data_IF_560434819296
#
_entry.id   IF_560434819296
#
_cell.length_a   1.000
_cell.length_b   1.000
_cell.length_c   1.000
_cell.angle_alpha   90.00
_cell.angle_beta   90.00
_cell.angle_gamma   90.00
#
_symmetry.space_group_name_H-M   'P 1'
#
loop_
_entity.id
_entity.type
_entity.pdbx_description
1 polymer ?
#
# COMPACT_ATOMS: atom_id res chain seq x y z
N UNK A 1 -7.03 26.86 15.49
CA UNK A 1 -6.64 26.32 14.09
C UNK A 1 -5.01 26.40 13.62
N UNK A 2 -5.14 24.70 13.86
CA UNK A 2 -3.73 23.75 13.43
C UNK A 2 -3.89 23.97 12.00
N UNK A 3 -2.74 24.25 11.29
CA UNK A 3 -2.25 24.54 10.15
C UNK A 3 -1.89 22.76 9.54
N UNK A 4 -2.57 22.56 9.00
CA UNK A 4 -1.96 20.83 8.52
C UNK A 4 -0.63 21.33 7.92
N UNK A 5 0.56 20.96 7.95
CA UNK A 5 1.35 20.40 7.14
C UNK A 5 0.65 19.79 6.32
N UNK A 6 0.23 20.00 4.87
CA UNK A 6 -0.12 18.92 4.05
C UNK A 6 1.00 18.62 3.37
N UNK A 7 1.55 17.11 3.82
CA UNK A 7 2.59 16.17 3.22
C UNK A 7 2.37 16.19 1.67
N UNK A 8 3.60 16.66 1.09
CA UNK A 8 4.12 17.27 -0.31
C UNK A 8 3.02 16.12 -1.06
N UNK A 9 2.31 16.48 -1.87
CA UNK A 9 1.36 15.31 -2.94
C UNK A 9 2.94 14.60 -3.68
N UNK A 10 3.26 13.35 -4.22
CA UNK A 10 3.86 12.98 -4.90
C UNK A 10 3.50 13.20 -6.06
N UNK A 11 3.93 13.64 -7.17
CA UNK A 11 3.71 13.56 -8.87
C UNK A 11 4.24 12.19 -9.43
N UNK A 12 4.52 11.33 -8.34
CA UNK A 12 4.43 9.63 -8.74
C UNK A 12 3.19 9.00 -7.97
N UNK A 13 3.05 9.36 -6.76
CA UNK A 13 1.45 8.88 -6.32
C UNK A 13 0.86 9.59 -7.17
N UNK A 14 0.45 10.67 -7.53
CA UNK A 14 -0.91 10.81 -8.57
C UNK A 14 -0.65 10.35 -9.93
N UNK A 15 0.63 10.51 -10.71
CA UNK A 15 0.14 9.64 -11.99
C UNK A 15 0.27 8.01 -11.87
N UNK A 16 0.28 7.42 -10.56
CA UNK A 16 0.14 6.31 -10.61
C UNK A 16 -1.04 6.02 -10.05
N UNK A 17 -1.85 6.83 -9.51
CA UNK A 17 -3.50 6.79 -8.99
C UNK A 17 -4.35 7.22 -10.35
N UNK A 18 -3.99 8.07 -11.33
CA UNK A 18 -3.97 8.48 -12.28
C UNK A 18 -4.35 7.22 -13.79
N UNK A 19 -2.87 6.63 -13.74
CA UNK A 19 -3.00 5.47 -14.18
C UNK A 19 -3.92 4.05 -13.91
N UNK A 20 -3.98 4.06 -12.16
CA UNK A 20 -4.54 2.89 -12.21
C UNK A 20 -6.42 3.61 -12.63
N UNK A 21 -6.60 4.49 -12.25
CA UNK A 21 -7.86 5.27 -12.87
C UNK A 21 -8.11 4.53 -13.97
N UNK A 22 -7.69 5.20 -15.06
CA UNK A 22 -7.21 5.31 -16.31
C UNK A 22 -7.45 3.78 -17.33
N UNK A 23 -6.78 2.70 -16.34
CA UNK A 23 -7.14 1.96 -16.63
C UNK A 23 -7.93 0.91 -15.82
N UNK A 24 -9.14 1.27 -15.30
CA UNK A 24 -10.69 1.35 -14.64
C UNK A 24 -9.91 -0.06 -13.47
N UNK A 25 -8.93 0.13 -12.79
CA UNK A 25 -8.75 -0.37 -11.75
C UNK A 25 -9.84 0.24 -10.37
N UNK A 26 -10.16 1.19 -10.52
CA UNK A 26 -11.33 1.83 -9.53
C UNK A 26 -12.75 1.44 -10.45
N UNK A 27 -13.43 1.24 -9.95
CA UNK A 27 -14.82 0.72 -10.41
C UNK A 27 -15.52 0.42 -9.11
N UNK A 28 -17.14 1.05 -9.42
CA UNK A 28 -17.93 1.54 -8.63
C UNK A 28 -18.72 0.64 -8.07
N UNK A 29 -18.43 0.39 -6.53
CA UNK A 29 -18.78 -0.52 -5.15
C UNK A 29 -17.41 -1.73 -4.96
N UNK A 30 -17.18 -2.32 -6.29
CA UNK A 30 -16.29 -3.40 -6.06
C UNK A 30 -14.68 -3.37 -6.22
N UNK A 31 -14.11 -1.64 -6.57
CA UNK A 31 -12.66 -1.87 -6.34
C UNK A 31 -12.58 -0.59 -5.90
N UNK A 32 -11.90 -0.27 -4.88
CA UNK A 32 -11.19 1.26 -4.46
C UNK A 32 -9.66 1.61 -4.41
N UNK A 33 -9.61 2.57 -4.80
CA UNK A 33 -7.90 3.07 -4.74
C UNK A 33 -7.81 3.44 -3.33
N UNK A 34 -6.98 3.52 -2.80
CA UNK A 34 -6.82 3.52 -1.08
C UNK A 34 -5.10 4.56 -1.48
N UNK A 35 -5.32 5.69 -1.11
CA UNK A 35 -3.73 6.58 -0.64
C UNK A 35 -3.44 6.35 0.54
N UNK A 36 -2.02 5.86 0.77
CA UNK A 36 -1.63 6.05 2.44
C UNK A 36 -1.94 5.43 3.61
N UNK A 37 -2.96 4.63 2.98
CA UNK A 37 -3.05 3.77 4.06
C UNK A 37 -2.58 2.90 5.20
N UNK A 38 -2.63 3.42 6.13
CA UNK A 38 -1.49 2.62 7.69
C UNK A 38 -1.91 0.95 7.73
N UNK A 39 -1.60 0.31 7.54
CA UNK A 39 -1.68 -1.11 8.29
C UNK A 39 -0.77 -1.79 9.28
N UNK A 40 -1.62 -2.41 10.47
CA UNK A 40 -0.81 -2.59 11.72
C UNK A 40 -0.43 -4.09 11.35
N UNK A 41 0.10 -4.37 12.14
CA UNK A 41 0.92 -6.12 12.22
C UNK A 41 1.33 -6.09 13.57
N UNK A 42 1.13 -7.45 14.42
CA UNK A 42 2.71 -7.64 14.76
C UNK A 42 3.28 -8.73 14.71
N UNK A 43 4.93 -7.82 14.46
CA UNK A 43 6.38 -8.80 14.54
C UNK A 43 6.49 -8.74 15.76
N UNK A 44 7.06 -10.04 16.36
CA UNK A 44 7.80 -10.54 17.12
C UNK A 44 7.69 -9.98 18.64
N UNK A 45 6.27 -9.60 18.84
CA UNK A 45 5.25 -9.46 20.10
C UNK A 45 5.14 -7.39 19.92
N UNK A 46 6.05 -6.80 19.12
CA UNK A 46 5.56 -5.30 18.68
C UNK A 46 4.82 -5.27 17.61
N UNK A 47 3.67 -4.05 18.33
CA UNK A 47 2.82 -3.59 16.65
C UNK A 47 4.31 -2.84 15.96
N UNK A 48 4.09 -3.03 14.83
CA UNK A 48 4.50 -2.62 13.52
C UNK A 48 3.30 -1.74 12.72
N UNK A 49 3.69 -0.48 11.81
CA UNK A 49 2.90 -0.09 11.04
C UNK A 49 3.93 0.18 9.52
N UNK A 50 3.28 -0.15 8.69
CA UNK A 50 3.36 -0.48 7.44
C UNK A 50 2.15 0.83 6.36
N UNK A 51 2.73 1.48 5.40
CA UNK A 51 2.12 2.57 4.94
C UNK A 51 2.40 2.22 3.42
N UNK A 52 1.85 1.55 2.99
CA UNK A 52 1.34 1.67 1.12
C UNK A 52 1.27 3.06 0.63
N UNK A 53 2.09 3.22 -0.18
CA UNK A 53 1.63 4.72 -0.97
C UNK A 53 0.34 4.53 -1.37
N UNK A 54 -0.14 3.34 -2.48
CA UNK A 54 -1.55 3.26 -3.01
C UNK A 54 -1.38 1.85 -3.31
N UNK A 55 -2.75 1.47 -2.55
CA UNK A 55 -3.73 0.06 -2.58
C UNK A 55 -4.85 0.07 -3.36
N UNK A 56 -4.69 -0.76 -4.18
CA UNK A 56 -6.20 -1.28 -4.82
C UNK A 56 -6.37 -2.49 -4.16
N UNK A 57 -8.08 -1.73 -3.20
CA UNK A 57 -8.85 -3.30 -2.68
C UNK A 57 -9.90 -3.33 -3.22
N UNK A 58 -10.09 -4.71 -3.24
CA UNK A 58 -11.79 -5.03 -4.05
C UNK A 58 -12.27 -5.63 -2.70
N UNK A 59 -13.35 -4.72 -2.41
CA UNK A 59 -14.45 -5.22 -1.41
C UNK A 59 -14.66 -6.53 -1.29
N UNK A 60 -15.34 -7.25 -2.26
CA UNK A 60 -15.74 -8.65 -2.37
C UNK A 60 -14.63 -9.74 -2.20
N UNK A 61 -13.58 -9.47 -2.78
CA UNK A 61 -12.49 -10.67 -3.01
C UNK A 61 -11.33 -10.30 -2.22
N UNK A 62 -11.24 -9.62 -1.56
CA UNK A 62 -10.36 -9.16 -0.62
C UNK A 62 -8.86 -8.82 -1.73
N UNK A 63 -8.92 -8.98 -2.88
CA UNK A 63 -7.80 -8.48 -3.74
C UNK A 63 -7.11 -7.39 -3.77
N UNK A 64 -5.66 -7.41 -3.45
CA UNK A 64 -5.02 -6.19 -2.94
C UNK A 64 -3.92 -5.87 -4.36
N UNK A 65 -3.64 -5.15 -4.86
CA UNK A 65 -2.10 -4.72 -5.22
C UNK A 65 -2.34 -3.50 -5.03
N UNK A 66 -0.42 -3.51 -4.61
CA UNK A 66 0.29 -2.42 -3.68
C UNK A 66 1.11 -1.87 -5.05
N UNK A 67 1.39 -0.63 -4.86
CA UNK A 67 1.96 0.36 -5.46
C UNK A 67 2.76 0.80 -4.51
N UNK A 68 4.60 1.20 -4.54
CA UNK A 68 5.09 1.64 -3.54
C UNK A 68 6.26 2.23 -4.70
N UNK A 69 6.29 3.64 -3.84
CA UNK A 69 6.78 4.68 -4.46
C UNK A 69 8.45 4.90 -3.95
N UNK A 70 9.39 4.59 -5.19
CA UNK A 70 11.08 5.14 -4.59
C UNK A 70 11.56 6.32 -3.43
N UNK A 71 11.40 6.09 -2.80
CA UNK A 71 11.12 7.59 -2.06
C UNK A 71 12.36 8.09 -1.91
N UNK A 72 13.00 8.83 -2.85
CA UNK A 72 14.27 9.17 -3.10
C UNK A 72 14.46 9.86 -1.67
N UNK A 73 15.25 9.88 -0.61
CA UNK A 73 15.64 11.23 0.64
C UNK A 73 15.51 11.51 0.44
N UNK A 74 15.86 12.98 0.59
CA UNK A 74 16.63 13.89 0.21
C UNK A 74 18.11 13.75 0.97
N UNK A 75 18.39 13.38 1.83
CA UNK A 75 19.81 12.55 2.26
C UNK A 75 20.10 12.04 1.31
N UNK A 76 21.28 13.03 0.16
CA UNK A 76 21.47 12.93 -0.72
C UNK A 76 22.96 11.70 -0.54
N UNK A 77 23.01 10.83 0.39
CA UNK A 77 24.34 10.16 1.20
C UNK A 77 23.76 8.91 1.08
N UNK A 78 22.71 7.96 1.19
CA UNK A 78 22.91 6.83 1.20
C UNK A 78 22.39 6.24 0.01
N UNK A 79 22.71 5.09 -0.65
CA UNK A 79 22.57 4.44 -1.83
C UNK A 79 21.45 4.38 -1.85
N UNK A 80 20.99 4.38 -3.50
CA UNK A 80 19.14 3.94 -3.73
C UNK A 80 18.47 2.95 -3.55
N UNK A 81 17.75 3.22 -2.19
CA UNK A 81 17.31 1.93 -1.93
C UNK A 81 16.25 1.31 -2.69
N UNK A 82 16.79 -0.33 -2.59
CA UNK A 82 15.74 -0.96 -3.43
C UNK A 82 14.23 -0.68 -2.79
N UNK A 83 13.46 -0.28 -3.78
CA UNK A 83 11.91 -0.24 -2.94
C UNK A 83 11.39 -1.34 -2.85
N UNK A 84 11.85 -2.81 -3.11
CA UNK A 84 10.99 -4.10 -3.04
C UNK A 84 11.16 -4.18 -1.61
N UNK A 85 12.42 -4.45 -0.70
CA UNK A 85 11.94 -4.98 0.13
C UNK A 85 10.84 -4.35 1.46
N UNK A 86 10.75 -2.76 0.90
CA UNK A 86 9.52 -2.30 1.59
C UNK A 86 8.14 -2.34 1.29
N UNK A 87 8.26 -2.48 -0.49
CA UNK A 87 6.95 -3.15 -0.72
C UNK A 87 6.64 -4.75 -0.44
N UNK A 88 7.29 -5.72 -0.05
CA UNK A 88 7.46 -6.90 0.50
C UNK A 88 6.76 -6.75 1.96
N UNK A 89 7.13 -5.83 2.65
CA UNK A 89 6.67 -5.88 4.30
C UNK A 89 5.36 -5.46 4.33
N UNK A 90 4.93 -4.54 3.11
CA UNK A 90 3.89 -4.04 2.95
C UNK A 90 2.44 -4.90 2.63
N UNK A 91 3.24 -5.75 1.09
CA UNK A 91 2.35 -6.82 1.50
C UNK A 91 2.19 -7.59 3.02
N UNK A 92 3.03 -8.38 3.31
CA UNK A 92 3.26 -8.83 4.60
C UNK A 92 2.04 -8.40 5.73
N UNK A 93 1.90 -7.07 5.78
CA UNK A 93 0.83 -6.23 6.66
C UNK A 93 -0.24 -6.33 6.28
N UNK A 94 -0.24 -6.02 4.83
CA UNK A 94 -1.76 -6.27 4.06
C UNK A 94 -2.40 -7.77 4.35
N UNK A 95 -1.78 -8.73 3.56
CA UNK A 95 -2.26 -10.07 3.68
C UNK A 95 -2.70 -10.26 5.51
N UNK A 96 -1.94 -10.10 6.62
CA UNK A 96 -2.11 -10.31 7.81
C UNK A 96 -3.21 -9.16 8.25
N UNK A 97 -3.92 -8.14 7.72
CA UNK A 97 -5.00 -7.44 7.52
C UNK A 97 -5.91 -7.85 7.61
N UNK A 98 -5.78 -8.56 6.12
CA UNK A 98 -7.00 -9.39 5.60
C UNK A 98 -7.14 -10.34 6.50
N UNK A 99 -6.56 -11.14 6.90
CA UNK A 99 -6.67 -12.41 8.16
C UNK A 99 -7.16 -11.62 9.12
N UNK A 100 -6.73 -11.09 9.67
CA UNK A 100 -7.39 -10.38 10.94
C UNK A 100 -9.28 -9.75 10.72
N UNK A 101 -9.41 -9.05 9.50
CA UNK A 101 -10.47 -9.04 9.08
C UNK A 101 -11.47 -9.84 8.85
N UNK A 102 -10.76 -11.26 8.22
CA UNK A 102 -11.69 -12.54 7.94
C UNK A 102 -11.72 -13.44 9.46
N UNK A 103 -11.50 -13.32 10.54
CA UNK A 103 -11.61 -14.20 11.63
C UNK A 103 -12.10 -13.43 12.27
N UNK A 104 -12.26 -11.91 12.11
CA UNK A 104 -13.47 -11.06 12.73
C UNK A 104 -15.07 -11.21 12.30
N UNK A 105 -15.27 -11.98 10.84
CA UNK A 105 -16.08 -11.97 10.39
C UNK A 105 -16.61 -13.72 10.35
N UNK A 106 -16.05 -14.24 11.45
CA UNK A 106 -15.95 -15.93 11.41
C UNK A 106 -16.04 -16.45 9.90
N UNK A 107 -14.95 -15.43 9.14
CA UNK A 107 -14.51 -16.84 8.19
C UNK A 107 -13.26 -17.32 8.36
N UNK A 108 -12.96 -18.25 7.26
CA UNK A 108 -11.63 -19.06 7.82
C UNK A 108 -10.19 -18.20 7.10
N UNK A 109 -9.15 -18.26 7.64
CA UNK A 109 -8.06 -17.53 7.56
C UNK A 109 -7.85 -18.25 6.08
N UNK A 110 -7.25 -17.33 5.27
CA UNK A 110 -6.34 -17.85 4.15
C UNK A 110 -4.51 -18.44 4.58
N UNK A 111 -4.13 -19.35 4.19
CA UNK A 111 -2.96 -19.84 4.22
C UNK A 111 -2.23 -19.06 2.98
N UNK A 112 -2.46 -18.47 1.96
CA UNK A 112 -1.72 -18.35 1.19
C UNK A 112 -2.60 -17.28 0.37
N UNK A 113 -2.00 -15.83 -0.43
CA UNK A 113 -2.71 -15.12 -1.28
C UNK A 113 -1.28 -14.47 -2.37
N UNK A 114 -2.00 -14.32 -3.06
CA UNK A 114 -1.32 -13.93 -4.27
C UNK A 114 -1.73 -12.16 -4.16
N UNK A 115 -0.91 -11.51 -3.91
CA UNK A 115 -1.17 -9.51 -4.12
C UNK A 115 -0.23 -9.31 -5.01
N UNK A 116 -0.47 -8.86 -6.02
CA UNK A 116 0.38 -8.04 -7.07
C UNK A 116 1.30 -6.94 -6.72
N UNK A 117 2.08 -6.30 -6.81
CA UNK A 117 2.85 -4.82 -6.52
C UNK A 117 3.88 -4.49 -7.62
N UNK A 118 3.79 -3.00 -7.48
CA UNK A 118 4.04 -2.39 -8.55
C UNK A 118 5.45 -1.43 -7.51
N UNK A 119 6.98 -1.35 -8.22
CA UNK A 119 7.62 -0.52 -7.27
C UNK A 119 7.43 0.82 -8.82
N UNK A 120 7.35 1.95 -8.71
CA UNK A 120 7.07 3.35 -9.33
C UNK A 120 8.44 4.46 -8.58
N UNK A 121 9.08 4.59 -9.85
CA UNK A 121 10.18 5.47 -9.46
C UNK A 121 10.66 7.00 -10.52
N UNK A 122 10.27 7.96 -9.62
CA UNK A 122 10.21 9.33 -10.45
C UNK A 122 11.94 9.30 -11.75
N UNK A 123 11.72 9.85 -12.85
CA UNK A 123 12.95 10.36 -12.77
C UNK A 123 12.93 12.00 -13.14
N UNK A 124 13.85 12.29 -12.64
CA UNK A 124 14.14 14.47 -12.88
C UNK A 124 15.22 14.41 -14.32
#
# INVERSE_FOLDING_TARGET
>A
METALGGEESAVDDFATFLLRTLNYEQDGDRVIRTRTELSMTMCGATVYAKPDISVVDRNTNSLLQVQEDKVSLLRTSNRQNPEPQLVAEMLAAFYNINLTRGMQGKDLLNSKLIPGITMRGVV
#
